data_IF_681085942170
#
_entry.id   IF_681085942170
#
_cell.length_a   1.000
_cell.length_b   1.000
_cell.length_c   1.000
_cell.angle_alpha   90.00
_cell.angle_beta   90.00
_cell.angle_gamma   90.00
#
_symmetry.space_group_name_H-M   'P 1'
#
loop_
_entity.id
_entity.type
_entity.pdbx_description
1 polymer ?
#
# COMPACT_ATOMS: atom_id res chain seq x y z
N UNK A 1 26.23 58.71 -44.18
CA UNK A 1 25.42 58.84 -43.30
C UNK A 1 25.16 57.17 -43.35
N UNK A 2 25.91 56.22 -42.91
CA UNK A 2 25.15 54.93 -42.64
C UNK A 2 25.05 54.69 -41.13
N UNK A 3 24.03 54.45 -40.91
CA UNK A 3 23.20 54.62 -39.19
C UNK A 3 22.96 53.06 -39.49
N UNK A 4 23.73 52.18 -38.58
CA UNK A 4 23.47 50.99 -38.89
C UNK A 4 22.51 50.15 -38.18
N UNK A 5 22.50 49.24 -38.96
CA UNK A 5 21.16 48.48 -39.18
C UNK A 5 21.37 47.39 -37.98
N UNK A 6 22.23 47.36 -36.92
CA UNK A 6 22.53 46.43 -35.97
C UNK A 6 21.43 46.84 -34.86
N UNK A 7 20.93 47.95 -34.57
CA UNK A 7 20.13 48.51 -33.26
C UNK A 7 18.75 47.89 -33.05
N UNK A 8 18.60 47.49 -34.77
CA UNK A 8 16.97 46.33 -34.40
C UNK A 8 16.92 45.35 -34.30
N UNK A 9 18.40 44.57 -34.63
CA UNK A 9 18.29 43.14 -33.92
C UNK A 9 18.36 43.06 -32.48
N UNK A 10 18.74 43.59 -31.94
CA UNK A 10 19.32 43.79 -30.44
C UNK A 10 17.73 43.77 -29.55
N UNK A 11 16.76 44.53 -30.21
CA UNK A 11 15.49 44.67 -29.59
C UNK A 11 14.61 43.84 -29.87
N UNK A 12 14.65 43.07 -30.63
CA UNK A 12 13.53 41.96 -31.00
C UNK A 12 14.05 40.74 -30.33
N UNK A 13 15.72 40.83 -30.09
CA UNK A 13 16.39 39.27 -29.35
C UNK A 13 15.57 39.56 -27.95
N UNK A 14 15.53 40.86 -27.47
CA UNK A 14 15.00 40.66 -25.61
C UNK A 14 13.50 40.73 -25.90
N UNK A 15 13.39 41.22 -26.81
CA UNK A 15 11.43 40.79 -26.60
C UNK A 15 10.88 39.59 -26.76
N UNK A 16 12.01 37.99 -27.63
CA UNK A 16 11.77 36.59 -27.33
C UNK A 16 12.39 36.10 -26.06
N UNK A 17 13.28 36.82 -25.52
CA UNK A 17 13.53 35.88 -24.12
C UNK A 17 12.90 36.32 -23.10
N UNK A 18 12.05 37.61 -23.27
CA UNK A 18 11.11 38.03 -22.30
C UNK A 18 9.74 36.82 -22.26
N UNK A 19 9.49 36.71 -23.26
CA UNK A 19 8.11 35.84 -23.42
C UNK A 19 8.73 34.61 -23.57
N UNK A 20 9.99 34.22 -23.70
CA UNK A 20 10.08 33.25 -23.38
C UNK A 20 10.19 32.44 -21.65
N UNK A 21 10.55 33.38 -21.09
CA UNK A 21 10.72 33.43 -19.50
C UNK A 21 9.90 33.34 -18.56
N UNK A 22 8.13 34.47 -19.50
CA UNK A 22 7.21 34.38 -18.73
C UNK A 22 6.61 33.11 -19.24
N UNK A 23 6.64 32.71 -19.76
CA UNK A 23 5.88 31.20 -20.48
C UNK A 23 6.28 30.44 -19.31
N UNK A 24 7.51 30.32 -19.60
CA UNK A 24 7.61 29.42 -18.33
C UNK A 24 7.40 29.68 -16.86
N UNK A 25 7.30 30.52 -16.65
CA UNK A 25 6.59 31.32 -14.99
C UNK A 25 5.07 30.98 -14.65
N UNK A 26 4.34 30.61 -16.19
CA UNK A 26 2.88 30.36 -15.97
C UNK A 26 2.37 28.97 -16.37
N UNK A 27 3.44 28.34 -16.78
CA UNK A 27 3.20 27.13 -17.38
C UNK A 27 3.34 25.85 -16.31
N UNK A 28 3.75 25.83 -15.03
CA UNK A 28 3.93 25.07 -14.18
C UNK A 28 3.13 25.17 -12.81
N UNK A 29 1.86 25.02 -12.82
CA UNK A 29 0.80 24.84 -12.15
C UNK A 29 0.34 23.61 -12.94
N UNK A 30 1.64 22.20 -12.74
CA UNK A 30 1.02 21.00 -13.01
C UNK A 30 -0.13 21.08 -11.80
N UNK A 31 -1.50 20.48 -12.88
CA UNK A 31 -2.41 19.89 -12.59
C UNK A 31 -1.72 18.59 -12.08
N UNK A 32 -2.18 18.89 -10.20
CA UNK A 32 -1.89 17.41 -9.73
C UNK A 32 -3.19 16.99 -10.77
N UNK A 33 -2.68 15.24 -11.08
CA UNK A 33 -4.32 14.28 -11.59
C UNK A 33 -4.65 14.81 -10.30
N UNK A 34 -6.09 15.32 -10.21
CA UNK A 34 -7.19 15.23 -9.52
C UNK A 34 -7.54 13.77 -9.37
N UNK A 35 -6.88 13.35 -8.35
CA UNK A 35 -7.34 11.74 -7.47
C UNK A 35 -9.01 11.79 -7.91
N UNK A 36 -9.20 11.13 -9.59
CA UNK A 36 -10.56 11.10 -9.36
C UNK A 36 -10.95 9.34 -8.39
N UNK A 37 -11.41 9.82 -7.95
CA UNK A 37 -12.05 9.00 -6.86
C UNK A 37 -12.70 8.17 -7.84
N UNK A 38 -11.98 6.93 -8.22
CA UNK A 38 -12.78 5.34 -8.29
C UNK A 38 -13.85 5.50 -7.41
N UNK A 39 -14.48 5.93 -7.00
CA UNK A 39 -16.14 6.18 -6.23
C UNK A 39 -16.97 6.01 -7.93
N UNK A 40 -16.95 4.29 -8.35
CA UNK A 40 -18.31 4.23 -8.48
C UNK A 40 -17.86 2.42 -9.55
N UNK A 41 -17.90 1.80 -8.30
CA UNK A 41 -18.45 0.28 -8.37
C UNK A 41 -19.12 0.80 -7.35
N UNK A 42 -20.75 0.35 -7.52
CA UNK A 42 -21.78 1.31 -6.11
C UNK A 42 -21.78 -0.13 -5.21
N UNK A 43 -20.52 -1.01 -5.15
CA UNK A 43 -20.43 -1.62 -3.71
C UNK A 43 -19.79 -1.12 -2.88
N UNK A 44 -20.25 -1.23 -2.29
CA UNK A 44 -19.87 -0.41 -0.46
C UNK A 44 -19.52 -1.60 -0.03
N UNK A 45 -17.90 -1.93 0.28
CA UNK A 45 -17.15 -2.29 1.25
C UNK A 45 -17.34 -1.63 2.73
N UNK A 46 -18.29 -2.47 3.60
CA UNK A 46 -18.63 -1.82 5.12
C UNK A 46 -17.03 -1.83 6.02
N UNK A 47 -16.25 -3.03 5.27
CA UNK A 47 -15.18 -3.18 6.03
C UNK A 47 -14.07 -2.91 5.24
N UNK A 48 -12.77 -1.74 5.52
CA UNK A 48 -11.12 -1.80 4.99
C UNK A 48 -10.36 -2.12 5.52
N UNK A 49 -9.47 -3.19 5.33
CA UNK A 49 -8.55 -3.44 5.59
C UNK A 49 -7.18 -2.02 5.03
N UNK A 50 -6.27 -1.50 6.07
CA UNK A 50 -5.38 -0.70 5.65
C UNK A 50 -4.30 -1.43 5.34
N UNK A 51 -3.37 -0.13 4.71
CA UNK A 51 -1.87 -0.59 4.37
C UNK A 51 -0.63 -0.86 5.32
N UNK A 52 -0.45 -1.96 5.63
CA UNK A 52 0.65 -2.01 6.79
C UNK A 52 2.00 -1.43 6.82
N UNK A 53 2.06 -1.05 6.01
CA UNK A 53 3.16 -0.27 5.61
C UNK A 53 3.13 0.91 4.47
N UNK A 54 3.88 2.01 4.42
CA UNK A 54 3.82 3.46 3.29
C UNK A 54 5.22 2.60 2.30
N UNK A 55 4.47 2.50 0.32
CA UNK A 55 5.04 1.95 0.25
C UNK A 55 4.25 1.81 -1.60
N UNK A 56 5.37 0.93 -2.18
CA UNK A 56 4.42 0.92 -3.70
C UNK A 56 3.79 0.00 -4.01
N UNK A 57 2.50 -0.36 -4.33
CA UNK A 57 2.04 -1.56 -4.63
C UNK A 57 3.11 -2.41 -5.59
N UNK A 58 3.31 -3.14 -5.50
CA UNK A 58 3.71 -4.12 -6.79
C UNK A 58 3.10 -5.24 -7.21
N UNK A 59 2.52 -6.13 -6.86
CA UNK A 59 1.93 -6.95 -6.93
C UNK A 59 0.51 -6.68 -6.35
N UNK A 60 -0.37 -7.81 -7.20
CA UNK A 60 -2.30 -8.19 -6.71
C UNK A 60 -2.51 -9.42 -7.36
N UNK A 61 -3.19 -10.44 -6.35
CA UNK A 61 -3.87 -11.30 -7.07
C UNK A 61 -5.25 -11.68 -5.96
N UNK A 62 -6.06 -11.47 -6.61
CA UNK A 62 -7.87 -12.27 -6.47
C UNK A 62 -8.34 -13.72 -6.86
N UNK A 63 -7.35 -14.87 -7.04
CA UNK A 63 -7.34 -15.95 -7.35
C UNK A 63 -8.08 -16.69 -6.29
N UNK A 64 -9.42 -16.36 -5.98
CA UNK A 64 -10.33 -16.76 -4.32
C UNK A 64 -9.25 -16.39 -3.08
N UNK A 65 -8.02 -16.16 -3.19
CA UNK A 65 -8.11 -15.75 -1.93
C UNK A 65 -7.26 -13.83 -2.29
N UNK A 66 -8.14 -12.35 -1.78
CA UNK A 66 -7.25 -11.46 -2.45
C UNK A 66 -6.08 -11.39 -1.38
N UNK A 67 -5.18 -10.79 -2.14
CA UNK A 67 -3.77 -10.29 -1.93
C UNK A 67 -3.26 -9.10 -2.68
N UNK A 68 -2.37 -8.30 -1.59
CA UNK A 68 -1.75 -7.33 -2.25
C UNK A 68 -0.74 -7.25 -1.47
N UNK A 69 0.46 -6.36 -2.40
CA UNK A 69 1.94 -6.87 -2.09
C UNK A 69 2.86 -5.49 -2.51
N UNK A 70 3.53 -5.08 -1.43
CA UNK A 70 3.61 -3.93 -1.55
C UNK A 70 5.08 -3.87 -0.65
N UNK A 71 6.13 -3.31 -1.73
CA UNK A 71 7.37 -2.65 -1.60
C UNK A 71 7.72 -1.82 -0.85
N UNK A 72 8.21 -1.97 0.11
CA UNK A 72 8.02 -0.58 1.78
C UNK A 72 9.15 0.14 1.17
N UNK A 73 8.64 1.44 1.61
CA UNK A 73 9.41 2.34 2.06
C UNK A 73 9.84 2.54 3.14
N UNK A 74 9.73 1.79 4.40
CA UNK A 74 10.20 2.05 5.79
C UNK A 74 10.02 0.65 6.01
N UNK A 75 11.11 0.61 6.97
CA UNK A 75 11.62 -0.34 8.24
C UNK A 75 10.34 -0.57 9.51
N UNK A 76 9.20 -0.36 9.11
CA UNK A 76 8.50 -0.59 10.02
C UNK A 76 6.59 -0.94 9.00
N UNK A 77 6.32 -1.81 9.95
CA UNK A 77 4.96 -2.56 9.69
C UNK A 77 4.06 -2.25 10.83
N UNK A 78 3.12 -1.73 10.86
CA UNK A 78 1.79 -1.61 11.49
C UNK A 78 0.69 -1.78 11.59
N UNK A 79 -0.55 -2.31 12.45
CA UNK A 79 -1.70 -2.71 12.62
C UNK A 79 -2.66 -2.44 11.11
N UNK A 80 -2.88 -3.00 10.50
CA UNK A 80 -3.66 -2.88 9.05
C UNK A 80 -5.24 -2.02 9.66
N UNK A 81 -5.75 -3.02 10.61
CA UNK A 81 -6.62 -2.38 11.35
C UNK A 81 -7.24 -2.53 12.84
N UNK A 82 -7.75 -2.37 13.64
CA UNK A 82 -8.12 -3.49 15.19
C UNK A 82 -8.30 -4.36 14.91
N UNK A 83 -7.71 -5.51 15.82
CA UNK A 83 -8.06 -6.70 15.96
C UNK A 83 -6.92 -7.57 16.55
N UNK A 84 -6.75 -8.76 16.68
CA UNK A 84 -5.77 -9.85 17.25
C UNK A 84 -4.65 -10.46 16.49
N UNK A 85 -3.73 -11.05 16.97
CA UNK A 85 -2.57 -11.42 16.46
C UNK A 85 -2.96 -12.67 17.15
N UNK A 86 -3.40 -13.88 16.02
CA UNK A 86 -4.17 -15.26 16.34
C UNK A 86 -2.43 -16.09 16.22
N UNK A 87 -1.42 -15.33 15.48
CA UNK A 87 -0.46 -16.60 15.49
C UNK A 87 1.10 -15.86 15.21
N UNK A 88 1.91 -16.16 15.59
CA UNK A 88 3.67 -15.10 14.98
C UNK A 88 4.15 -16.70 14.65
N UNK A 89 4.62 -16.40 13.45
CA UNK A 89 5.89 -17.57 13.05
C UNK A 89 6.94 -17.21 13.59
N UNK A 90 8.02 -18.47 13.38
CA UNK A 90 8.88 -18.64 14.32
C UNK A 90 10.04 -17.84 13.88
N UNK A 91 10.23 -17.59 12.68
CA UNK A 91 10.83 -15.84 12.22
C UNK A 91 10.76 -14.37 12.38
N UNK A 92 9.45 -14.55 12.68
CA UNK A 92 9.01 -13.02 13.39
C UNK A 92 8.42 -12.47 11.97
N UNK A 93 8.87 -12.60 10.64
CA UNK A 93 8.79 -11.88 9.72
C UNK A 93 7.01 -12.32 9.39
N UNK A 94 6.09 -13.00 9.87
CA UNK A 94 5.18 -13.58 9.62
C UNK A 94 3.87 -13.40 11.05
N UNK A 95 2.74 -12.98 10.65
CA UNK A 95 1.55 -13.30 11.71
C UNK A 95 0.11 -13.59 10.60
N UNK A 96 -0.70 -14.06 11.62
CA UNK A 96 -1.71 -13.83 11.35
C UNK A 96 -2.95 -13.56 12.30
N UNK A 97 -3.57 -12.40 11.54
CA UNK A 97 -4.16 -11.22 12.53
C UNK A 97 -5.68 -11.83 11.90
N UNK A 98 -6.78 -11.23 13.01
CA UNK A 98 -7.91 -11.33 13.06
C UNK A 98 -8.54 -9.88 13.07
N UNK A 99 -8.87 -9.56 12.44
CA UNK A 99 -9.12 -7.85 12.17
C UNK A 99 -10.89 -8.34 13.05
N UNK A 100 -10.89 -6.92 13.56
CA UNK A 100 -12.36 -6.42 14.77
C UNK A 100 -13.57 -7.17 14.21
N UNK A 101 -13.70 -6.98 12.87
CA UNK A 101 -14.83 -7.67 12.28
C UNK A 101 -15.26 -8.86 11.44
N UNK A 102 -13.74 -9.96 11.78
CA UNK A 102 -13.63 -11.31 12.18
C UNK A 102 -12.84 -11.81 10.73
N UNK A 103 -12.21 -10.55 10.31
CA UNK A 103 -11.43 -11.21 8.76
C UNK A 103 -10.23 -11.80 9.33
N UNK A 104 -9.60 -12.58 9.01
CA UNK A 104 -8.47 -13.08 9.01
C UNK A 104 -7.40 -12.77 8.15
N UNK A 105 -6.44 -12.07 8.49
CA UNK A 105 -5.37 -11.99 7.51
C UNK A 105 -3.88 -12.42 7.27
N UNK A 106 -3.32 -13.16 6.50
CA UNK A 106 -2.05 -13.14 6.59
C UNK A 106 -0.93 -12.52 6.10
N UNK A 107 -0.40 -11.75 7.34
CA UNK A 107 0.39 -10.46 7.28
C UNK A 107 2.09 -10.90 7.21
N UNK A 108 2.68 -10.93 5.79
CA UNK A 108 4.23 -11.25 5.65
C UNK A 108 5.40 -10.58 5.08
N UNK A 109 6.52 -10.18 5.54
CA UNK A 109 7.72 -9.19 5.10
C UNK A 109 8.59 -10.73 5.06
N UNK A 110 9.08 -10.16 3.35
CA UNK A 110 9.57 -11.11 2.47
C UNK A 110 9.12 -12.64 2.09
N UNK A 111 10.11 -13.14 1.76
CA UNK A 111 9.57 -14.50 1.10
C UNK A 111 10.63 -15.46 1.81
N UNK A 112 11.25 -15.26 2.13
CA UNK A 112 12.73 -16.41 2.29
C UNK A 112 11.59 -17.17 3.55
N UNK A 113 12.29 -18.62 4.20
CA UNK A 113 11.57 -19.32 5.11
C UNK A 113 13.63 -19.56 5.41
N UNK A 114 14.41 -19.04 5.14
CA UNK A 114 15.76 -19.15 5.57
C UNK A 114 15.78 -18.44 7.12
N UNK A 115 16.30 -19.27 8.50
CA UNK A 115 16.02 -19.44 9.55
C UNK A 115 17.19 -18.16 9.72
N UNK A 116 18.39 -17.64 9.20
CA UNK A 116 19.53 -17.21 8.93
C UNK A 116 19.28 -15.56 8.98
N UNK A 117 18.00 -15.25 8.47
CA UNK A 117 16.91 -14.13 8.13
C UNK A 117 16.23 -13.79 9.38
N UNK A 118 16.02 -14.13 10.43
CA UNK A 118 15.37 -14.20 11.88
C UNK A 118 16.33 -12.94 12.21
N UNK A 119 17.34 -12.87 12.52
CA UNK A 119 17.95 -11.52 12.84
C UNK A 119 17.53 -10.31 12.16
N UNK A 120 17.28 -10.03 11.19
CA UNK A 120 16.41 -8.93 10.03
C UNK A 120 15.00 -8.63 10.42
N UNK A 121 14.57 -9.47 11.53
CA UNK A 121 13.30 -9.05 12.21
C UNK A 121 12.88 -9.12 13.24
N UNK A 122 12.16 -7.87 14.08
CA UNK A 122 11.74 -7.54 15.73
C UNK A 122 10.40 -7.39 15.82
N UNK A 123 9.87 -8.59 16.09
CA UNK A 123 8.20 -8.69 16.21
C UNK A 123 8.27 -7.48 17.63
N UNK A 124 7.08 -6.54 17.66
CA UNK A 124 6.87 -5.78 18.71
C UNK A 124 5.80 -6.08 19.15
N UNK A 125 5.41 -7.08 18.92
CA UNK A 125 3.90 -7.73 19.70
C UNK A 125 4.00 -8.97 20.01
N UNK A 126 3.27 -9.42 20.71
CA UNK A 126 3.08 -11.12 21.44
C UNK A 126 2.05 -11.40 20.61
N UNK A 127 1.53 -13.07 20.61
CA UNK A 127 0.66 -13.52 20.60
C UNK A 127 -0.59 -13.51 21.42
N UNK A 128 -1.85 -13.48 20.24
CA UNK A 128 -2.96 -13.15 21.31
C UNK A 128 -3.22 -11.91 21.71
N UNK A 129 -1.89 -10.97 21.22
CA UNK A 129 -2.30 -9.60 21.91
C UNK A 129 -3.44 -9.13 20.79
N UNK A 130 -4.39 -7.69 21.54
CA UNK A 130 -5.42 -7.10 20.82
C UNK A 130 -4.26 -5.88 20.45
N UNK A 131 -4.25 -5.33 19.35
CA UNK A 131 -4.04 -4.53 18.78
C UNK A 131 -4.50 -3.13 17.98
N UNK A 132 -4.50 -2.17 18.47
CA UNK A 132 -5.70 -0.79 17.46
C UNK A 132 -4.95 -0.40 16.46
N UNK A 133 -5.61 -0.26 15.53
CA UNK A 133 -5.19 0.01 14.20
C UNK A 133 -3.61 1.32 14.36
N UNK A 134 -2.50 0.71 13.35
CA UNK A 134 -1.37 1.71 13.49
C UNK A 134 -0.77 1.59 14.40
N UNK A 135 -0.76 0.46 15.57
CA UNK A 135 0.27 -0.29 16.15
C UNK A 135 1.46 -0.85 15.66
N UNK A 136 2.51 -0.16 15.87
CA UNK A 136 3.62 -0.65 15.56
C UNK A 136 3.58 -2.62 15.86
N UNK A 137 3.75 -3.13 14.72
CA UNK A 137 3.69 -4.77 14.86
C UNK A 137 5.08 -5.22 14.72
N UNK A 138 6.04 -4.93 13.64
CA UNK A 138 7.19 -5.35 13.40
C UNK A 138 8.12 -4.29 12.78
N UNK A 139 9.25 -4.04 13.67
CA UNK A 139 10.59 -3.55 12.79
C UNK A 139 11.39 -4.61 12.37
N UNK A 140 11.96 -4.13 11.13
CA UNK A 140 12.88 -5.25 10.15
C UNK A 140 14.00 -4.39 8.90
N UNK A 141 14.85 -4.85 9.09
CA UNK A 141 16.15 -4.26 8.34
C UNK A 141 15.83 -4.67 6.75
N UNK A 142 15.82 -3.87 5.92
CA UNK A 142 14.77 -4.02 4.77
C UNK A 142 16.31 -3.79 3.78
N UNK A 143 17.37 -2.70 4.67
CA UNK A 143 18.83 -2.38 3.94
C UNK A 143 19.91 -3.87 3.86
N UNK A 144 19.48 -4.84 5.47
CA UNK A 144 20.20 -5.98 5.23
C UNK A 144 19.69 -6.65 4.48
N UNK A 145 18.01 -7.33 4.60
CA UNK A 145 17.46 -8.19 3.73
C UNK A 145 18.19 -8.33 2.58
N UNK A 146 17.73 -7.28 1.49
CA UNK A 146 18.57 -6.88 0.36
C UNK A 146 20.15 -7.15 -0.10
N UNK A 147 21.06 -6.96 0.96
CA UNK A 147 22.16 -7.33 0.88
C UNK A 147 22.28 -8.52 0.91
N UNK A 148 21.58 -9.50 1.56
CA UNK A 148 21.56 -11.14 1.40
C UNK A 148 20.83 -11.53 0.49
N UNK A 149 20.24 -11.09 -0.62
CA UNK A 149 19.22 -11.10 -1.61
C UNK A 149 18.03 -11.19 -1.80
N UNK A 150 17.63 -11.64 0.06
CA UNK A 150 16.45 -11.38 0.30
C UNK A 150 15.19 -10.26 -0.19
N UNK A 151 14.06 -10.87 -0.67
CA UNK A 151 12.87 -9.83 -0.62
C UNK A 151 12.36 -9.18 0.45
N UNK A 152 12.59 -7.85 0.64
CA UNK A 152 11.62 -7.04 2.09
C UNK A 152 10.13 -7.00 1.66
N UNK A 153 9.34 -7.43 0.72
CA UNK A 153 7.95 -6.87 -0.28
C UNK A 153 6.91 -7.23 0.88
N UNK A 154 6.14 -6.76 1.56
CA UNK A 154 5.14 -6.87 2.20
C UNK A 154 3.79 -7.19 1.61
N UNK A 155 3.41 -8.44 2.12
CA UNK A 155 2.02 -9.29 1.51
C UNK A 155 1.09 -9.11 2.26
N UNK A 156 -0.32 -8.99 2.03
CA UNK A 156 -1.22 -8.90 3.04
C UNK A 156 -2.34 -9.91 2.13
N UNK A 157 -2.90 -10.93 2.50
CA UNK A 157 -3.82 -11.77 1.86
C UNK A 157 -4.81 -12.46 2.78
N UNK A 158 -5.61 -11.95 2.39
CA UNK A 158 -7.13 -12.34 2.90
C UNK A 158 -7.39 -14.14 3.25
N UNK A 159 -7.28 -14.89 4.08
CA UNK A 159 -7.34 -16.39 4.88
C UNK A 159 -8.73 -16.54 4.58
N UNK A 160 -9.73 -16.25 5.01
CA UNK A 160 -10.40 -17.17 5.27
C UNK A 160 -11.99 -16.18 4.50
N UNK A 161 -12.40 -18.00 4.15
CA UNK A 161 -13.91 -18.16 3.11
C UNK A 161 -14.78 -17.52 3.43
N UNK A 162 -15.09 -16.63 4.71
CA UNK A 162 -15.64 -16.09 5.47
C UNK A 162 -16.20 -14.34 4.77
N UNK A 163 -15.38 -13.85 3.97
CA UNK A 163 -15.44 -12.74 3.95
C UNK A 163 -14.66 -12.53 2.21
N UNK A 164 -15.60 -11.81 1.60
CA UNK A 164 -15.44 -11.73 -0.38
C UNK A 164 -15.07 -10.04 0.00
N UNK A 165 -13.41 -9.99 -0.49
CA UNK A 165 -13.13 -9.14 -0.87
C UNK A 165 -12.83 -8.56 -2.25
N UNK A 166 -12.60 -7.09 -2.12
CA UNK A 166 -11.81 -6.78 -3.39
C UNK A 166 -10.34 -6.17 -3.09
N UNK A 167 -10.14 -5.77 -4.14
CA UNK A 167 -8.52 -4.93 -3.96
C UNK A 167 -8.81 -3.66 -4.60
N UNK A 168 -8.39 -2.65 -3.48
CA UNK A 168 -9.07 -1.21 -4.02
C UNK A 168 -7.74 -0.17 -4.29
N UNK A 169 -6.23 -0.65 -3.84
CA UNK A 169 -5.46 -0.19 -4.31
C UNK A 169 -5.04 -0.71 -5.66
N UNK A 170 -4.18 -0.19 -7.02
CA UNK A 170 -3.63 -0.32 -7.83
C UNK A 170 -2.15 -0.79 -8.08
N UNK A 171 -1.85 -1.77 -8.75
CA UNK A 171 -0.36 -1.97 -8.59
C UNK A 171 -0.01 -0.60 -9.78
N UNK A 172 1.42 -0.50 -9.02
CA UNK A 172 1.95 1.12 -9.23
C UNK A 172 1.66 2.43 -7.87
N UNK A 173 0.77 1.97 -7.93
CA UNK A 173 0.27 2.86 -6.65
C UNK A 173 1.22 2.87 -5.49
N UNK A 174 1.30 4.05 -5.16
CA UNK A 174 2.13 5.04 -3.87
C UNK A 174 0.72 4.93 -3.08
N UNK A 175 0.92 4.16 -1.68
CA UNK A 175 -0.15 4.12 -0.56
C UNK A 175 0.85 4.30 0.35
N UNK A 176 0.39 4.94 1.60
CA UNK A 176 0.46 5.28 3.21
C UNK A 176 0.12 4.07 3.87
N UNK A 177 0.91 4.22 5.41
CA UNK A 177 0.29 3.28 6.08
C UNK A 177 -1.15 3.54 6.50
N UNK A 178 -1.99 2.87 6.69
CA UNK A 178 -3.33 2.68 7.01
C UNK A 178 -4.43 2.91 6.08
N UNK A 179 -3.80 3.63 4.96
CA UNK A 179 -4.35 4.25 3.47
C UNK A 179 -5.53 2.71 3.19
N UNK A 180 -6.83 2.47 2.61
CA UNK A 180 -7.17 1.49 2.41
C UNK A 180 -6.57 0.29 1.16
N UNK A 181 -6.51 -0.49 0.99
CA UNK A 181 -6.07 -1.60 0.11
C UNK A 181 -6.58 -2.30 0.19
N UNK A 182 -8.01 -3.01 1.06
CA UNK A 182 -8.56 -4.24 0.74
C UNK A 182 -10.24 -3.73 1.27
N UNK A 183 -10.80 -3.82 0.62
CA UNK A 183 -12.43 -3.77 0.81
C UNK A 183 -12.89 -5.13 0.82
N UNK A 184 -13.59 -5.05 2.40
CA UNK A 184 -13.95 -6.60 2.35
C UNK A 184 -15.44 -6.66 3.07
N UNK A 185 -16.45 -7.29 2.54
CA UNK A 185 -17.73 -7.74 3.08
C UNK A 185 -17.90 -9.31 3.60
N UNK A 186 -18.41 -9.67 5.12
CA UNK A 186 -18.49 -10.43 5.64
C UNK A 186 -19.58 -11.37 4.30
N UNK A 187 -19.36 -12.70 3.90
CA UNK A 187 -19.89 -13.15 2.99
C UNK A 187 -21.06 -13.76 4.38
N UNK A 188 -22.14 -14.35 4.31
CA UNK A 188 -22.85 -15.29 4.83
C UNK A 188 -22.16 -16.43 4.54
N UNK A 189 -22.13 -16.97 5.54
CA UNK A 189 -21.90 -18.68 5.85
C UNK A 189 -22.81 -19.54 4.84
N UNK A 190 -22.31 -20.15 3.91
CA UNK A 190 -23.25 -20.99 3.18
C UNK A 190 -24.13 -21.72 3.86
N UNK A 191 -24.18 -22.71 5.10
CA UNK A 191 -24.60 -23.26 6.14
C UNK A 191 -25.62 -22.33 6.69
N UNK A 192 -25.71 -21.26 6.84
CA UNK A 192 -27.00 -20.24 7.17
C UNK A 192 -28.18 -20.53 6.10
N UNK A 193 -27.85 -20.80 4.52
CA UNK A 193 -28.74 -21.07 3.52
C UNK A 193 -29.68 -22.16 3.43
N UNK A 194 -29.17 -22.97 4.40
CA UNK A 194 -30.24 -24.30 3.91
C UNK A 194 -30.87 -24.13 5.49
N UNK A 195 -30.67 -23.73 6.36
CA UNK A 195 -31.62 -23.36 7.51
C UNK A 195 -32.64 -22.29 7.21
N UNK A 196 -32.75 -21.96 6.10
CA UNK A 196 -33.85 -20.80 5.95
C UNK A 196 -35.19 -21.40 5.15
N UNK A 197 -34.60 -22.45 4.53
CA UNK A 197 -35.41 -23.29 3.22
C UNK A 197 -35.54 -24.78 3.37
N UNK A 198 -35.22 -24.89 4.77
CA UNK A 198 -35.67 -26.31 5.64
C UNK A 198 -36.86 -26.57 6.09
#
# INVERSE_FOLDING_TARGET
MVISFWWLTAIAGAALAAGFCMGRLLGEQGERPERESRRDSGIRFPFSVGSPVSGEVTDRSDDGKPMVAIHPGEDRLYAPSSGKITKIFPMGNAFLFRTEFGAELYIRVGDTEDDLMERYYRPRIVQNEIVAKGKLLLEFDRTGLVKEGASCCVTVTVVTGACVGNILAAAGEQVKAGEPILGLRLGLREDSREALYG
#
